data_IF_741844652741
#
_entry.id   IF_741844652741
#
_cell.length_a   1.000
_cell.length_b   1.000
_cell.length_c   1.000
_cell.angle_alpha   90.00
_cell.angle_beta   90.00
_cell.angle_gamma   90.00
#
_symmetry.space_group_name_H-M   'P 1'
#
loop_
_entity.id
_entity.type
_entity.pdbx_description
1 polymer ?
#
# COMPACT_ATOMS: atom_id res chain seq x y z
N UNK A 1 15.64 12.41 -18.17
CA UNK A 1 14.94 11.61 -17.18
C UNK A 1 13.35 11.43 -17.68
N UNK A 2 13.04 10.25 -18.03
CA UNK A 2 11.79 9.86 -18.51
C UNK A 2 11.02 8.94 -17.85
N UNK A 3 9.87 8.73 -17.59
CA UNK A 3 8.91 7.64 -16.83
C UNK A 3 10.30 5.89 -16.83
N UNK A 4 10.28 6.10 -17.64
CA UNK A 4 11.69 4.43 -18.57
C UNK A 4 12.97 4.61 -18.13
N UNK A 5 13.37 5.56 -17.43
CA UNK A 5 14.70 5.73 -17.07
C UNK A 5 14.72 4.79 -15.20
N UNK A 6 15.64 4.30 -15.11
CA UNK A 6 15.78 3.32 -14.52
C UNK A 6 17.04 3.89 -13.51
N UNK A 7 16.82 3.92 -11.95
CA UNK A 7 17.64 5.07 -11.08
C UNK A 7 18.17 3.80 -9.94
N UNK A 8 19.00 3.78 -10.18
CA UNK A 8 19.76 3.26 -8.43
C UNK A 8 19.50 3.96 -7.39
N UNK A 9 19.11 3.79 -6.45
CA UNK A 9 18.86 4.60 -5.04
C UNK A 9 20.57 4.52 -4.67
N UNK A 10 20.81 5.44 -4.55
CA UNK A 10 22.54 5.25 -3.30
C UNK A 10 22.80 5.45 -2.26
N UNK A 11 21.29 5.80 -1.85
CA UNK A 11 20.75 6.05 -0.79
C UNK A 11 20.03 5.48 -0.13
N UNK A 12 19.13 4.86 0.51
CA UNK A 12 17.64 4.36 1.09
C UNK A 12 17.24 5.82 1.43
N UNK A 13 15.83 5.66 0.69
CA UNK A 13 14.98 7.25 1.26
C UNK A 13 14.19 7.16 2.41
N UNK A 14 14.38 6.10 3.28
CA UNK A 14 13.82 5.91 4.31
C UNK A 14 14.22 4.47 4.73
N UNK A 15 14.36 4.48 6.36
CA UNK A 15 14.48 3.24 7.19
C UNK A 15 13.33 2.44 6.99
N UNK A 16 11.98 2.84 6.07
CA UNK A 16 11.32 1.68 6.07
C UNK A 16 10.98 1.90 4.49
N UNK A 17 11.64 2.46 3.81
CA UNK A 17 11.35 2.47 2.24
C UNK A 17 12.90 1.74 1.81
N UNK A 18 13.68 0.52 2.03
CA UNK A 18 14.88 0.26 2.10
C UNK A 18 15.43 0.01 0.96
N UNK A 19 14.63 -0.48 0.12
CA UNK A 19 14.53 -0.75 -1.47
C UNK A 19 14.20 -0.18 -2.28
N UNK A 20 14.47 -0.40 -3.59
CA UNK A 20 13.64 0.45 -4.90
C UNK A 20 12.30 -0.61 -5.17
N UNK A 21 12.28 -2.02 -4.65
CA UNK A 21 10.92 -2.19 -4.24
C UNK A 21 9.63 -1.85 -3.63
N UNK A 22 10.20 -1.52 -2.87
CA UNK A 22 9.62 -0.78 -1.47
C UNK A 22 9.05 0.11 -1.82
N UNK A 23 10.06 1.32 -2.56
CA UNK A 23 9.73 2.38 -3.02
C UNK A 23 8.47 2.37 -4.18
N UNK A 24 8.67 1.63 -5.35
CA UNK A 24 7.71 1.00 -6.54
C UNK A 24 6.21 0.51 -5.70
N UNK A 25 6.34 -0.14 -4.86
CA UNK A 25 5.35 -0.78 -3.98
C UNK A 25 4.50 0.13 -3.50
N UNK A 26 4.82 1.25 -2.28
CA UNK A 26 5.02 2.17 -1.80
C UNK A 26 3.80 3.11 -2.02
N UNK A 27 3.31 3.19 -3.48
CA UNK A 27 2.18 3.76 -3.88
C UNK A 27 0.81 2.83 -3.68
N UNK A 28 0.64 1.19 -4.08
CA UNK A 28 -0.46 0.56 -3.71
C UNK A 28 -0.34 0.67 -1.92
N UNK A 29 0.74 0.51 -1.75
CA UNK A 29 0.49 0.19 -0.08
C UNK A 29 0.54 0.89 1.27
N UNK A 30 0.59 2.30 0.92
CA UNK A 30 0.42 3.23 2.14
C UNK A 30 -0.97 3.38 2.22
N UNK A 31 -1.64 3.37 1.36
CA UNK A 31 -3.55 2.93 2.06
C UNK A 31 -3.66 2.27 3.21
N UNK A 32 -3.01 1.24 3.13
CA UNK A 32 -2.74 -0.05 4.28
C UNK A 32 -2.38 0.80 5.95
N UNK A 33 -1.50 2.03 5.94
CA UNK A 33 -1.07 2.91 7.17
C UNK A 33 -2.56 3.63 7.69
N UNK A 34 -3.63 3.40 6.85
CA UNK A 34 -4.91 3.84 7.44
C UNK A 34 -5.37 2.52 8.07
N UNK A 35 -5.21 1.41 8.07
CA UNK A 35 -5.53 -0.27 8.49
C UNK A 35 -5.43 -0.69 9.37
N UNK A 36 -5.79 -1.63 10.57
CA UNK A 36 -5.60 -2.28 11.27
C UNK A 36 -4.16 -3.75 10.46
N UNK A 37 -3.57 -3.10 9.17
CA UNK A 37 -2.83 -4.65 8.99
C UNK A 37 -1.43 -3.77 9.08
N UNK A 38 -0.77 -4.63 9.06
CA UNK A 38 0.96 -4.57 9.44
C UNK A 38 1.48 -4.88 8.05
N UNK A 39 1.94 -3.37 7.61
CA UNK A 39 3.45 -3.53 6.24
C UNK A 39 4.03 -3.64 6.19
N UNK A 40 4.74 -4.83 7.14
CA UNK A 40 5.73 -5.30 7.67
C UNK A 40 7.15 -4.46 8.74
N UNK A 41 6.26 -3.32 8.34
CA UNK A 41 6.92 -2.46 9.83
C UNK A 41 8.01 -3.07 11.02
N UNK A 42 8.86 -2.97 11.68
CA UNK A 42 9.61 -3.82 12.18
C UNK A 42 9.67 -5.45 11.74
N UNK A 43 10.14 -5.60 10.50
CA UNK A 43 11.05 -6.52 9.67
C UNK A 43 12.10 -6.02 8.78
N UNK A 44 12.55 -6.82 8.24
CA UNK A 44 13.67 -6.61 7.16
C UNK A 44 13.65 -6.20 5.98
N UNK A 45 12.08 -6.25 5.94
CA UNK A 45 10.81 -6.23 4.70
C UNK A 45 10.09 -5.36 4.32
N UNK A 46 10.14 -3.71 4.93
CA UNK A 46 8.66 -3.14 5.07
C UNK A 46 8.23 -3.10 3.99
N UNK A 47 7.10 -2.52 3.86
CA UNK A 47 6.84 -2.21 2.37
C UNK A 47 6.90 -3.05 1.12
N UNK A 48 7.50 -4.13 2.07
CA UNK A 48 7.25 -5.46 0.87
C UNK A 48 6.91 -6.85 1.26
N UNK A 49 5.51 -6.68 2.14
CA UNK A 49 4.65 -7.48 2.47
C UNK A 49 3.68 -6.70 3.16
N UNK A 50 2.18 -7.54 3.69
CA UNK A 50 1.32 -7.17 4.60
C UNK A 50 0.66 -8.33 5.18
N UNK A 51 0.08 -7.84 6.64
CA UNK A 51 -1.05 -9.04 6.93
C UNK A 51 -1.32 -8.99 8.25
N UNK A 52 -1.95 -9.30 9.16
CA UNK A 52 -3.12 -9.63 10.33
C UNK A 52 -2.78 -10.79 11.11
N UNK A 53 -2.61 -10.83 12.16
CA UNK A 53 -3.04 -12.15 12.88
C UNK A 53 -4.31 -12.66 12.26
N UNK A 54 -5.10 -12.37 12.19
CA UNK A 54 -6.86 -13.20 11.70
C UNK A 54 -6.54 -13.40 9.94
N UNK A 55 -5.70 -13.03 9.66
CA UNK A 55 -5.78 -13.40 8.19
C UNK A 55 -5.31 -14.84 8.07
N UNK A 56 -6.11 -16.11 8.61
CA UNK A 56 -6.05 -17.15 8.81
C UNK A 56 -5.41 -17.94 7.53
N UNK A 57 -6.24 -17.97 6.20
CA UNK A 57 -5.73 -18.37 5.01
C UNK A 57 -4.68 -18.38 4.39
N UNK A 58 -4.07 -17.11 4.78
CA UNK A 58 -3.08 -17.04 4.40
C UNK A 58 -1.82 -17.96 4.88
N UNK A 59 -1.01 -18.72 3.75
CA UNK A 59 0.50 -19.52 4.31
C UNK A 59 1.66 -18.78 4.74
N UNK A 60 2.00 -17.43 4.49
CA UNK A 60 3.24 -16.29 4.76
C UNK A 60 3.16 -16.22 6.07
N UNK A 61 4.06 -15.91 7.10
CA UNK A 61 3.45 -15.19 7.84
C UNK A 61 5.03 -14.19 8.48
N UNK A 62 4.96 -13.38 9.34
CA UNK A 62 6.14 -12.60 9.83
C UNK A 62 5.76 -12.10 11.23
N UNK A 63 6.27 -11.76 12.13
CA UNK A 63 6.36 -11.20 13.23
C UNK A 63 7.19 -9.83 13.27
N UNK A 64 6.44 -8.64 13.28
CA UNK A 64 7.02 -7.51 13.94
C UNK A 64 8.06 -7.27 15.49
N UNK A 65 8.54 -6.88 15.44
CA UNK A 65 10.28 -6.15 16.51
C UNK A 65 10.43 -4.69 16.06
N UNK A 66 10.89 -4.74 17.36
CA UNK A 66 11.15 -3.21 17.09
C UNK A 66 12.71 -2.92 16.36
N UNK A 67 12.96 -2.51 15.50
CA UNK A 67 13.89 -1.58 14.61
C UNK A 67 14.33 -0.37 14.88
N UNK A 68 15.33 0.25 13.99
CA UNK A 68 15.86 1.35 14.07
C UNK A 68 15.06 1.89 13.51
N UNK A 69 14.11 1.77 12.28
CA UNK A 69 13.15 2.69 11.95
C UNK A 69 11.76 2.21 12.03
N UNK A 70 11.86 1.58 13.04
CA UNK A 70 10.12 1.27 13.79
C UNK A 70 10.02 0.69 15.34
N UNK A 71 10.56 1.83 16.03
CA UNK A 71 10.79 1.22 17.61
C UNK A 71 9.47 0.50 18.28
N UNK A 72 7.99 1.05 17.74
CA UNK A 72 6.81 0.55 18.31
C UNK A 72 6.20 0.34 16.79
N UNK A 73 6.57 -1.33 15.92
CA UNK A 73 5.29 -1.22 15.00
C UNK A 73 4.34 -1.31 15.09
N UNK A 74 3.47 -1.38 14.22
CA UNK A 74 2.30 -2.01 14.34
C UNK A 74 1.76 -3.73 14.45
N UNK A 75 1.36 -4.07 15.12
CA UNK A 75 1.20 -5.43 15.89
C UNK A 75 2.37 -6.03 16.58
N UNK A 76 3.26 -5.34 17.17
CA UNK A 76 4.40 -5.87 17.71
C UNK A 76 4.34 -7.20 18.73
N UNK A 77 5.00 -7.87 18.23
CA UNK A 77 5.02 -9.25 18.92
C UNK A 77 4.04 -10.04 18.53
N UNK A 78 3.32 -9.99 17.46
CA UNK A 78 2.16 -10.75 17.29
C UNK A 78 2.52 -11.56 15.50
N UNK A 79 2.38 -13.00 15.89
CA UNK A 79 2.15 -13.62 14.83
C UNK A 79 1.16 -13.01 13.22
N UNK A 80 1.63 -12.29 12.39
CA UNK A 80 1.07 -11.76 11.39
C UNK A 80 0.71 -13.03 10.03
N UNK A 81 0.18 -12.97 9.31
CA UNK A 81 -0.27 -13.78 8.16
C UNK A 81 -0.65 -12.59 7.09
N UNK A 82 -0.02 -13.06 5.98
CA UNK A 82 -0.39 -12.33 5.16
C UNK A 82 0.03 -12.21 3.81
N UNK A 83 0.54 -11.91 2.88
CA UNK A 83 1.46 -11.92 1.59
C UNK A 83 2.68 -11.38 1.46
N UNK A 84 3.49 -11.84 1.20
CA UNK A 84 4.88 -11.77 0.63
C UNK A 84 5.00 -11.21 -0.33
N UNK A 85 5.51 -9.99 -1.16
CA UNK A 85 6.11 -9.31 -1.90
C UNK A 85 6.89 -9.07 -2.56
N UNK A 86 7.79 -9.57 -1.48
CA UNK A 86 9.36 -9.45 -1.95
C UNK A 86 10.01 -10.32 -3.32
N UNK A 87 9.71 -11.55 -3.78
CA UNK A 87 9.84 -12.26 -4.46
C UNK A 87 8.94 -11.58 -6.09
N UNK A 88 8.80 -10.62 -5.97
CA UNK A 88 8.24 -9.65 -7.01
C UNK A 88 9.39 -9.30 -7.91
N UNK A 89 9.37 -9.48 -9.08
CA UNK A 89 10.37 -8.79 -9.98
C UNK A 89 10.28 -7.30 -10.30
N UNK A 90 11.37 -6.29 -10.08
CA UNK A 90 11.51 -5.20 -10.38
C UNK A 90 10.58 -4.31 -10.89
N UNK A 91 11.01 -5.00 -12.38
CA UNK A 91 9.72 -4.40 -13.30
C UNK A 91 8.19 -4.37 -12.90
N UNK A 92 8.22 -5.93 -12.36
CA UNK A 92 6.79 -6.16 -12.07
C UNK A 92 6.31 -5.07 -10.72
N UNK A 93 6.96 -4.84 -9.85
CA UNK A 93 6.68 -3.92 -8.74
C UNK A 93 6.52 -2.46 -9.53
N UNK A 94 7.52 -1.72 -10.24
CA UNK A 94 7.01 -0.72 -10.86
C UNK A 94 6.03 -0.62 -11.60
N UNK A 95 5.59 -1.49 -11.58
CA UNK A 95 4.20 -1.01 -13.03
C UNK A 95 3.21 -1.52 -12.32
N UNK A 96 2.95 -1.82 -10.72
CA UNK A 96 2.01 -1.49 -10.06
C UNK A 96 1.22 -0.28 -9.68
N UNK A 97 1.98 0.51 -9.61
CA UNK A 97 1.27 1.55 -9.75
C UNK A 97 0.87 2.12 -8.25
N UNK A 98 -0.40 2.99 -8.64
CA UNK A 98 -1.60 2.81 -7.48
C UNK A 98 -2.52 2.13 -7.59
N UNK A 99 -2.46 1.13 -6.48
CA UNK A 99 -4.06 0.14 -6.58
C UNK A 99 -4.73 0.01 -5.62
N UNK A 100 -5.86 -0.25 -5.19
CA UNK A 100 -6.24 -0.52 -4.42
C UNK A 100 -6.84 -2.31 -3.96
N UNK A 101 -6.11 -2.68 -5.24
CA UNK A 101 -6.41 -4.18 -4.79
C UNK A 101 -5.97 -4.94 -3.59
N UNK A 102 -4.90 -4.66 -3.25
CA UNK A 102 -3.99 -5.26 -1.87
C UNK A 102 -5.39 -5.10 -0.39
N UNK A 103 -5.47 -4.02 -0.65
CA UNK A 103 -6.80 -3.23 0.50
C UNK A 103 -7.97 -3.98 0.15
N UNK A 104 -8.46 -4.06 -0.83
CA UNK A 104 -9.68 -5.07 -1.36
C UNK A 104 -9.67 -6.10 -0.71
N UNK A 105 -8.68 -6.65 -1.31
CA UNK A 105 -8.41 -8.33 -0.71
C UNK A 105 -8.06 -8.45 0.62
N UNK A 106 -6.97 -7.70 1.55
CA UNK A 106 -7.47 -7.57 3.05
C UNK A 106 -8.09 -7.82 3.54
N UNK A 107 -9.00 -6.75 3.05
CA UNK A 107 -10.02 -5.85 3.66
C UNK A 107 -11.89 -7.42 3.50
N UNK A 108 -10.99 -7.85 2.44
CA UNK A 108 -12.38 -9.24 2.01
C UNK A 108 -11.84 -10.56 3.47
N UNK A 109 -10.85 -10.67 2.76
CA UNK A 109 -9.69 -11.65 4.07
C UNK A 109 -9.96 -11.71 5.33
N UNK A 110 -10.01 -10.04 6.20
CA UNK A 110 -10.45 -10.11 7.56
C UNK A 110 -11.60 -10.16 7.71
N UNK A 111 -12.99 -9.52 7.14
CA UNK A 111 -14.06 -9.50 6.79
C UNK A 111 -14.89 -8.95 8.12
N UNK A 112 -13.89 -7.78 8.65
CA UNK A 112 -14.00 -6.88 9.75
C UNK A 112 -14.99 -5.65 10.09
N UNK A 113 -15.40 -6.03 8.52
CA UNK A 113 -16.07 -4.44 8.08
C UNK A 113 -15.50 -3.08 8.38
N UNK A 114 -16.43 -2.11 9.10
CA UNK A 114 -15.81 -0.98 9.21
C UNK A 114 -14.79 -0.80 10.16
N UNK A 115 -14.31 -1.65 11.23
CA UNK A 115 -12.98 -2.26 11.84
C UNK A 115 -11.92 -2.03 11.34
N UNK A 116 -11.51 -2.45 10.37
CA UNK A 116 -10.48 -2.95 9.20
C UNK A 116 -9.86 -1.31 8.90
N UNK A 117 -10.47 -0.12 8.97
CA UNK A 117 -10.47 1.08 8.60
C UNK A 117 -9.98 1.87 10.05
N UNK A 118 -9.29 2.67 10.06
CA UNK A 118 -8.70 4.12 10.87
C UNK A 118 -9.05 4.74 10.08
N UNK A 119 -9.40 6.08 11.29
CA UNK A 119 -9.57 7.90 10.05
C UNK A 119 -8.62 8.19 9.33
N UNK A 120 -7.35 7.80 9.77
CA UNK A 120 -6.85 7.77 8.81
C UNK A 120 -6.52 7.67 7.20
N UNK A 121 -7.48 6.11 6.72
CA UNK A 121 -7.61 5.71 5.70
C UNK A 121 -8.06 7.15 4.56
N UNK A 122 -9.06 8.16 5.64
CA UNK A 122 -9.93 8.62 4.03
C UNK A 122 -8.58 9.93 3.92
N UNK A 123 -7.60 10.26 5.39
CA UNK A 123 -6.62 11.53 5.12
C UNK A 123 -5.66 10.85 3.75
N UNK A 124 -5.57 9.58 3.69
CA UNK A 124 -5.20 9.00 2.99
C UNK A 124 -4.98 8.91 0.98
N UNK A 125 -6.32 8.25 1.37
CA UNK A 125 -6.92 8.26 0.18
C UNK A 125 -7.67 9.85 -0.63
N UNK A 126 -7.90 10.81 0.38
CA UNK A 126 -8.19 11.93 0.21
C UNK A 126 -10.30 12.01 0.21
N UNK A 127 -10.43 11.02 0.23
CA UNK A 127 -12.43 11.21 -0.16
C UNK A 127 -12.81 9.88 0.92
N UNK A 128 -13.94 9.72 1.27
CA UNK A 128 -14.63 9.01 2.51
C UNK A 128 -15.42 7.99 1.57
N UNK A 129 -15.86 8.26 0.13
CA UNK A 129 -16.85 7.43 -0.49
C UNK A 129 -15.69 6.07 -0.99
N UNK A 130 -14.55 6.35 -0.41
CA UNK A 130 -13.69 4.93 -1.31
C UNK A 130 -13.61 3.89 -0.45
N UNK A 131 -13.60 4.58 0.73
CA UNK A 131 -13.88 3.54 1.97
C UNK A 131 -15.39 2.60 1.98
N UNK A 132 -16.48 3.37 1.49
CA UNK A 132 -17.86 2.71 1.79
C UNK A 132 -17.77 1.93 0.64
N UNK A 133 -17.44 2.30 -0.80
CA UNK A 133 -17.12 1.69 -2.12
C UNK A 133 -16.66 0.14 -1.62
N UNK A 134 -15.79 -0.01 -0.62
CA UNK A 134 -14.69 -1.53 -0.66
C UNK A 134 -15.65 -2.25 0.58
N UNK A 135 -16.43 -1.81 1.84
CA UNK A 135 -17.30 -1.86 2.45
C UNK A 135 -18.44 -3.00 1.67
N UNK A 136 -18.98 -2.52 0.30
CA UNK A 136 -20.28 -2.45 -0.19
C UNK A 136 -19.41 -3.43 -1.33
N UNK A 137 -18.27 -4.17 -1.01
CA UNK A 137 -17.73 -5.23 -2.17
C UNK A 137 -17.28 -4.39 -3.81
N UNK A 138 -17.30 -3.44 -3.52
CA UNK A 138 -16.89 -2.75 -5.06
C UNK A 138 -15.72 -3.39 -5.63
N UNK A 139 -15.37 -3.57 -6.27
CA UNK A 139 -14.37 -3.67 -7.48
C UNK A 139 -13.53 -2.78 -7.21
N UNK A 140 -12.23 -2.47 -7.72
CA UNK A 140 -11.33 -1.26 -8.23
C UNK A 140 -11.23 -0.96 -9.56
N UNK A 141 -11.74 -1.62 -10.53
CA UNK A 141 -12.40 -1.57 -11.42
C UNK A 141 -13.26 0.28 -11.31
N UNK A 142 -14.68 -0.61 -10.21
CA UNK A 142 -15.62 0.08 -10.25
C UNK A 142 -15.45 1.38 -9.09
N UNK A 143 -14.54 1.34 -8.33
CA UNK A 143 -14.09 2.86 -7.71
C UNK A 143 -13.10 3.60 -8.34
N UNK A 144 -12.30 2.99 -9.71
CA UNK A 144 -11.64 3.96 -10.28
C UNK A 144 -12.65 4.48 -11.49
N UNK A 145 -13.30 3.83 -11.88
CA UNK A 145 -14.25 4.25 -12.44
C UNK A 145 -14.85 5.80 -12.16
N UNK A 146 -15.41 5.90 -10.72
CA UNK A 146 -16.43 6.62 -10.09
C UNK A 146 -15.38 7.96 -10.32
N UNK A 147 -13.60 8.04 -10.24
CA UNK A 147 -13.29 8.96 -10.37
C UNK A 147 -12.20 9.42 -11.65
N UNK A 148 -12.76 8.28 -12.37
CA UNK A 148 -11.86 8.87 -13.63
C UNK A 148 -12.19 10.41 -14.40
N UNK A 149 -13.49 10.98 -14.19
CA UNK A 149 -13.58 12.06 -14.86
C UNK A 149 -12.81 13.37 -13.97
N UNK A 150 -12.39 13.00 -12.39
CA UNK A 150 -12.31 14.20 -12.10
C UNK A 150 -10.32 13.99 -11.82
N UNK A 151 -9.98 12.70 -12.17
CA UNK A 151 -8.15 12.81 -12.38
C UNK A 151 -8.22 12.83 -14.01
N UNK A 152 -9.25 13.20 -14.54
CA UNK A 152 -9.09 13.66 -15.94
C UNK A 152 -9.12 15.24 -16.34
N UNK A 153 -9.88 15.77 -15.49
CA UNK A 153 -9.68 16.92 -15.09
C UNK A 153 -8.46 17.61 -14.27
N UNK A 154 -7.86 17.16 -13.55
CA UNK A 154 -6.94 17.17 -12.75
C UNK A 154 -5.49 16.81 -13.93
N UNK A 155 -5.40 16.13 -15.01
CA UNK A 155 -4.42 15.89 -15.48
C UNK A 155 -4.04 17.05 -16.55
N UNK A 156 -5.58 17.48 -17.21
CA UNK A 156 -5.64 18.82 -18.13
C UNK A 156 -4.76 19.94 -17.42
N UNK A 157 -5.38 20.13 -15.71
CA UNK A 157 -4.96 21.15 -14.87
C UNK A 157 -3.26 21.34 -14.79
N UNK A 158 -2.73 20.13 -14.51
CA UNK A 158 -1.63 20.14 -14.13
C UNK A 158 -0.40 20.15 -15.53
N UNK A 159 -0.93 19.68 -16.51
CA UNK A 159 0.03 20.03 -17.64
C UNK A 159 1.24 21.12 -17.76
N UNK A 160 0.30 22.48 -17.45
CA UNK A 160 1.21 23.68 -17.11
C UNK A 160 2.00 23.84 -16.45
N UNK A 161 1.95 22.51 -15.32
CA UNK A 161 3.04 22.56 -14.27
C UNK A 161 4.09 21.69 -14.35
N UNK A 162 3.91 20.54 -15.21
CA UNK A 162 4.90 19.87 -15.55
C UNK A 162 6.43 20.46 -16.29
N UNK A 163 7.64 19.99 -15.73
CA UNK A 163 8.92 20.09 -16.39
C UNK A 163 9.09 19.18 -17.48
N UNK A 164 8.49 18.37 -17.17
CA UNK A 164 8.72 16.99 -17.83
C UNK A 164 7.52 16.31 -18.35
N UNK A 165 7.49 15.66 -19.49
CA UNK A 165 6.60 14.95 -20.27
C UNK A 165 6.59 13.66 -20.22
#
# INVERSE_FOLDING_TARGET
YTHATEYLLPVAPSPNLPTARAVYLYAALCPFEGTVVSLGRGTDKPFEMYGHPDMTGRTFSFTPRPTAGAKHPPLEGRLCRGVDLSGMPLAEAREVGFSLRYVIDACADLGMGDRFFTPMFEKLVGVGWVREMILAGASEAEIRARWADDVERYRERRTKYLLYE
#
